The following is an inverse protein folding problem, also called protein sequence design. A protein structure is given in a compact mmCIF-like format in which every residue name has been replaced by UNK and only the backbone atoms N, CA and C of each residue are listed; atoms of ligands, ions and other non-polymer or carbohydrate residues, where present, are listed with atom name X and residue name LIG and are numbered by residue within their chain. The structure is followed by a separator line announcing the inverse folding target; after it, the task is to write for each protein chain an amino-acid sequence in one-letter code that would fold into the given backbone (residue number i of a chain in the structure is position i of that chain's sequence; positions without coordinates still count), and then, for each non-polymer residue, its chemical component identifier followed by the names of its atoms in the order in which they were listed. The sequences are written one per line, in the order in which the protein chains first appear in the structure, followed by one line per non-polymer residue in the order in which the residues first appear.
data_IF_188326888767
#
_entry.id   IF_188326888767
#
_cell.length_a   1.000
_cell.length_b   1.000
_cell.length_c   1.000
_cell.angle_alpha   90.00
_cell.angle_beta   90.00
_cell.angle_gamma   90.00
#
_symmetry.space_group_name_H-M   'P 1'
#
loop_
_entity.id
_entity.type
_entity.pdbx_description
1 polymer ?
#
# COMPACT_ATOMS: atom_id res chain seq x y z
N UNK A 1 5.29 -7.79 -3.22
CA UNK A 1 4.72 -8.75 -1.99
C UNK A 1 6.21 -8.95 -1.07
N UNK A 2 5.90 -8.37 -0.38
CA UNK A 2 6.76 -8.71 0.78
C UNK A 2 6.34 -10.38 1.87
N UNK A 3 7.48 -11.46 1.77
CA UNK A 3 7.28 -12.67 2.19
C UNK A 3 7.63 -12.74 3.85
N UNK A 4 7.16 -13.62 4.72
CA UNK A 4 8.20 -13.70 5.62
C UNK A 4 9.09 -14.75 5.34
N UNK A 5 10.26 -14.69 5.93
CA UNK A 5 11.51 -15.86 5.73
C UNK A 5 10.70 -17.69 6.21
N UNK A 6 10.08 -17.50 7.33
CA UNK A 6 9.78 -18.57 8.15
C UNK A 6 8.19 -19.02 8.02
N UNK A 7 7.55 -17.87 6.97
CA UNK A 7 6.43 -18.67 7.06
C UNK A 7 5.43 -17.46 5.49
N UNK A 8 6.58 -18.42 4.03
CA UNK A 8 5.86 -17.38 2.88
C UNK A 8 4.82 -17.25 2.80
N UNK A 9 3.91 -17.86 3.25
CA UNK A 9 2.42 -17.75 2.93
C UNK A 9 2.41 -16.02 4.20
N UNK A 10 2.50 -16.15 4.42
CA UNK A 10 2.38 -14.36 5.24
C UNK A 10 2.78 -13.49 4.95
N UNK A 11 2.49 -12.61 5.23
CA UNK A 11 3.24 -11.09 4.76
C UNK A 11 2.89 -10.16 4.37
N UNK A 12 2.72 -9.63 3.45
CA UNK A 12 1.85 -8.19 3.21
C UNK A 12 1.97 -8.60 1.25
N UNK A 13 1.09 -7.04 0.41
CA UNK A 13 0.63 -7.04 -0.73
C UNK A 13 1.08 -4.93 -0.82
N UNK A 14 2.08 -4.51 -1.28
CA UNK A 14 2.01 -2.81 -1.43
C UNK A 14 1.93 -2.74 -2.83
N UNK A 15 0.86 -1.69 -2.95
CA UNK A 15 0.16 -1.41 -3.90
C UNK A 15 0.29 0.21 -3.83
N UNK A 16 -0.34 0.70 -4.72
CA UNK A 16 -0.77 2.17 -5.53
C UNK A 16 -0.11 2.74 -6.08
N UNK A 17 0.68 4.25 -5.93
CA UNK A 17 1.12 4.75 -7.43
C UNK A 17 2.62 4.35 -7.44
N UNK A 18 3.13 3.64 -6.93
CA UNK A 18 4.23 3.14 -7.29
C UNK A 18 5.64 4.26 -7.12
N UNK A 19 6.35 4.95 -8.05
CA UNK A 19 7.21 6.09 -7.84
C UNK A 19 6.53 6.80 -8.84
N UNK A 20 5.37 7.40 -9.20
CA UNK A 20 4.88 8.31 -9.97
C UNK A 20 4.64 9.24 -9.48
N UNK A 21 5.32 10.21 -8.86
CA UNK A 21 5.39 11.54 -8.63
C UNK A 21 3.89 11.89 -8.80
N UNK A 22 3.59 12.42 -9.87
CA UNK A 22 2.62 12.98 -10.48
C UNK A 22 0.72 12.92 -9.70
N UNK A 23 1.31 11.42 -9.12
CA UNK A 23 0.17 10.85 -7.89
C UNK A 23 0.12 10.56 -6.98
N UNK A 24 1.17 11.47 -6.12
CA UNK A 24 1.30 11.36 -4.64
C UNK A 24 0.15 12.62 -4.01
N UNK A 25 -0.44 12.19 -3.40
CA UNK A 25 -1.27 12.82 -2.73
C UNK A 25 -0.84 13.69 -1.52
N UNK A 26 -1.23 15.09 -0.72
CA UNK A 26 -0.86 15.77 0.10
C UNK A 26 -0.52 14.94 1.13
N UNK A 27 0.71 15.49 1.92
CA UNK A 27 0.77 14.95 3.46
C UNK A 27 -0.42 14.75 4.06
N UNK A 28 -0.95 13.83 5.24
CA UNK A 28 -1.80 14.08 5.81
C UNK A 28 -1.28 13.30 7.54
N UNK A 29 -1.87 13.48 8.78
CA UNK A 29 -1.38 13.02 9.80
C UNK A 29 -1.71 11.80 9.92
N UNK A 30 -0.81 11.30 10.67
CA UNK A 30 -0.42 9.69 11.13
C UNK A 30 -1.38 9.44 12.24
N UNK A 31 -2.13 8.66 11.79
CA UNK A 31 -2.66 8.09 12.87
C UNK A 31 -2.31 6.82 13.26
N UNK A 32 -1.64 6.58 14.48
CA UNK A 32 -1.37 5.55 14.64
C UNK A 32 -1.94 4.88 15.04
N UNK A 33 -1.40 3.21 15.26
CA UNK A 33 -2.41 2.31 15.78
C UNK A 33 -2.90 2.22 17.37
N UNK A 34 -1.75 3.07 18.37
CA UNK A 34 -2.37 3.45 19.46
C UNK A 34 -3.41 4.61 19.72
N UNK A 35 -3.56 4.81 18.71
CA UNK A 35 -4.69 6.23 18.65
C UNK A 35 -6.17 5.60 18.10
N UNK A 36 -5.96 4.66 17.12
CA UNK A 36 -7.31 4.51 16.50
C UNK A 36 -7.33 2.70 17.17
N UNK A 37 -6.67 2.33 17.82
CA UNK A 37 -6.75 0.38 17.93
C UNK A 37 -6.48 0.00 16.98
N UNK A 38 -6.81 -0.20 15.56
CA UNK A 38 -6.83 -1.10 14.61
C UNK A 38 -5.42 -1.49 14.36
N UNK A 39 -5.33 -2.61 14.55
CA UNK A 39 -4.21 -3.29 14.79
C UNK A 39 -3.82 -4.45 13.06
N UNK A 40 -2.39 -4.05 12.83
CA UNK A 40 -2.27 -4.91 11.22
C UNK A 40 -2.19 -6.58 11.91
N UNK A 41 -3.76 -7.04 11.22
CA UNK A 41 -4.35 -8.36 11.69
C UNK A 41 -4.04 -9.06 10.25
N UNK A 42 -4.16 -10.33 9.96
CA UNK A 42 -5.34 -10.55 8.83
C UNK A 42 -5.97 -9.98 7.77
N UNK A 43 -5.50 -9.49 6.50
CA UNK A 43 -6.64 -8.36 6.02
C UNK A 43 -6.97 -7.24 6.41
N UNK A 44 -6.04 -6.41 7.58
CA UNK A 44 -5.54 -5.15 7.14
C UNK A 44 -5.21 -4.12 6.34
N UNK A 45 -5.65 -2.90 5.83
CA UNK A 45 -5.16 -2.14 4.95
C UNK A 45 -4.68 -1.00 5.93
N UNK A 46 -3.50 -0.36 5.20
CA UNK A 46 -2.86 0.68 6.12
C UNK A 46 -2.20 1.00 4.94
N UNK A 47 -1.58 2.49 5.41
CA UNK A 47 -0.76 3.23 4.16
C UNK A 47 0.69 3.19 4.52
N UNK A 48 1.70 3.13 3.26
CA UNK A 48 2.89 3.08 3.20
C UNK A 48 3.54 4.41 3.20
N UNK A 49 4.47 4.25 3.59
CA UNK A 49 5.16 6.06 4.12
C UNK A 49 6.80 5.49 4.24
N UNK A 50 7.75 6.57 3.53
CA UNK A 50 8.82 6.70 4.06
C UNK A 50 9.46 7.12 5.39
N UNK A 51 10.76 7.38 5.60
CA UNK A 51 10.90 7.76 6.92
C UNK A 51 10.23 8.32 7.59
N UNK A 52 9.73 9.85 6.86
CA UNK A 52 8.95 11.13 7.56
C UNK A 52 8.04 9.98 8.28
N UNK A 53 7.25 9.92 9.35
CA UNK A 53 5.53 9.45 9.93
C UNK A 53 4.57 10.19 9.12
N UNK A 54 4.81 11.45 8.74
CA UNK A 54 4.05 11.99 7.54
C UNK A 54 4.11 12.05 6.48
N UNK A 55 4.78 11.00 5.92
CA UNK A 55 4.92 11.18 4.23
C UNK A 55 4.19 10.18 3.41
N UNK A 56 3.20 9.41 3.79
CA UNK A 56 2.08 9.03 3.36
C UNK A 56 1.48 9.33 2.16
N UNK A 57 1.76 9.43 0.67
CA UNK A 57 0.99 10.06 -0.35
C UNK A 57 0.46 9.08 -1.38
N UNK A 58 -0.04 8.05 -1.26
CA UNK A 58 -1.11 7.64 -1.97
C UNK A 58 -0.46 5.55 -2.47
N UNK A 59 0.47 5.49 -1.46
CA UNK A 59 0.90 4.02 -1.46
C UNK A 59 0.40 3.39 0.15
N UNK A 60 -0.25 1.87 -0.19
CA UNK A 60 -0.94 1.24 0.52
C UNK A 60 -0.35 0.01 0.51
N UNK A 61 -0.81 -0.95 2.20
CA UNK A 61 -0.62 -2.43 1.45
C UNK A 61 -1.84 -2.84 2.50
N UNK A 62 -1.67 -4.50 2.28
CA UNK A 62 -2.59 -5.21 2.78
C UNK A 62 -1.57 -6.37 3.18
N UNK A 63 -2.17 -6.40 4.46
CA UNK A 63 -1.41 -7.74 5.28
C UNK A 63 -2.06 -9.03 5.12
N UNK A 64 -1.63 -10.18 4.88
CA UNK A 64 -1.53 -11.14 5.54
C UNK A 64 -1.11 -12.08 5.97
N UNK A 65 -1.87 -12.46 7.05
CA UNK A 65 -1.59 -12.82 8.58
C UNK A 65 -1.13 -11.87 9.40
N UNK A 66 -0.51 -11.59 10.58
CA UNK A 66 -0.93 -10.63 11.81
C UNK A 66 0.56 -9.95 11.21
N UNK A 67 0.93 -9.06 11.54
CA UNK A 67 1.78 -7.85 11.35
C UNK A 67 1.93 -6.59 12.28
N UNK A 68 2.42 -7.69 13.79
CA UNK A 68 2.32 -6.09 15.07
C UNK A 68 3.43 -5.68 15.04
N UNK A 69 4.43 -5.72 14.13
CA UNK A 69 5.78 -5.12 13.80
C UNK A 69 5.51 -3.73 13.29
N UNK A 70 4.31 -3.77 12.21
CA UNK A 70 3.68 -2.60 11.72
C UNK A 70 3.05 -1.16 13.30
N UNK A 71 2.57 -2.36 14.17
CA UNK A 71 1.77 -1.49 15.00
C UNK A 71 2.51 -0.38 15.59
N UNK A 72 1.79 0.49 16.11
CA UNK A 72 2.65 1.67 17.17
C UNK A 72 3.37 1.08 18.63
N UNK A 73 4.43 1.25 18.85
CA UNK A 73 4.87 1.05 19.86
C UNK A 73 5.71 2.32 20.34
N UNK A 74 6.51 2.29 22.27
CA UNK A 74 7.11 3.41 22.61
C UNK A 74 8.15 3.57 21.59
N UNK A 75 8.33 4.51 20.87
CA UNK A 75 10.12 5.53 20.37
C UNK A 75 9.50 4.82 18.77
N UNK A 76 8.49 4.48 18.54
CA UNK A 76 8.13 3.82 17.02
C UNK A 76 6.35 3.84 16.74
N UNK A 77 6.41 5.23 15.59
CA UNK A 77 4.96 5.18 15.55
C UNK A 77 4.09 4.52 14.09
N UNK A 78 4.65 3.20 13.86
CA UNK A 78 4.16 2.22 13.06
C UNK A 78 3.74 3.01 11.70
N UNK A 79 2.38 2.12 11.15
CA UNK A 79 2.13 2.49 9.92
C UNK A 79 0.61 2.83 10.51
N UNK A 80 -0.24 3.73 9.57
CA UNK A 80 -1.69 4.04 9.79
C UNK A 80 -2.38 3.23 9.16
N UNK A 81 -2.98 1.81 9.96
CA UNK A 81 -4.44 1.19 9.65
C UNK A 81 -5.56 1.85 9.67
N UNK A 82 -6.16 1.46 9.02
CA UNK A 82 -7.72 2.28 8.41
C UNK A 82 -8.78 1.28 7.87
N UNK A 83 -8.45 0.33 7.51
CA UNK A 83 -9.25 -0.41 7.35
C UNK A 83 -9.00 -2.06 7.49
N UNK A 84 -10.06 -3.03 6.67
CA UNK A 84 -10.00 -4.61 6.52
C UNK A 84 -10.64 -4.68 5.45
N UNK A 85 -10.33 -6.05 4.67
CA UNK A 85 -10.61 -6.38 3.51
C UNK A 85 -11.94 -7.54 4.23
N UNK A 86 -12.77 -6.99 3.24
CA UNK A 86 -14.12 -7.74 3.74
C UNK A 86 -14.48 -8.93 2.80
N UNK A 87 -14.18 -8.92 1.98
CA UNK A 87 -14.01 -10.09 0.32
C UNK A 87 -12.84 -9.91 -0.55
N UNK A 88 -12.37 -11.24 -0.98
CA UNK A 88 -11.25 -11.40 -1.76
C UNK A 88 -9.84 -11.19 -1.20
N UNK A 89 -9.63 -11.83 -0.05
CA UNK A 89 -8.53 -12.19 0.77
C UNK A 89 -7.76 -13.35 0.11
N UNK A 90 -8.53 -14.42 -0.88
CA UNK A 90 -7.74 -15.41 -1.75
C UNK A 90 -7.44 -14.65 -2.66
N UNK A 91 -7.49 -13.76 -3.25
CA UNK A 91 -7.11 -12.88 -4.50
C UNK A 91 -5.79 -12.47 -4.29
N UNK A 92 -5.65 -11.54 -2.88
CA UNK A 92 -4.83 -11.02 -2.23
C UNK A 92 -3.73 -11.70 -1.99
N UNK A 93 -3.95 -13.41 -1.19
CA UNK A 93 -3.23 -14.35 -1.41
C UNK A 93 -2.37 -15.15 -2.55
N UNK A 94 -3.15 -14.76 -3.73
CA UNK A 94 -2.74 -15.58 -5.08
C UNK A 94 -1.61 -14.26 -5.42
N UNK A 95 -1.89 -12.86 -5.37
CA UNK A 95 -0.96 -12.06 -5.60
C UNK A 95 -0.32 -11.92 -4.80
N UNK A 96 0.52 -12.55 -3.31
CA UNK A 96 1.35 -12.47 -2.61
C UNK A 96 2.41 -13.59 -2.75
N UNK A 97 1.64 -14.52 -3.54
CA UNK A 97 2.23 -15.80 -3.69
C UNK A 97 2.90 -15.38 -5.43
N UNK A 98 2.71 -14.57 -6.55
CA UNK A 98 3.52 -14.58 -7.73
C UNK A 98 5.05 -14.51 -7.29
N UNK A 99 5.39 -14.63 -8.71
CA UNK A 99 7.15 -14.60 -8.50
C UNK A 99 7.17 -12.88 -8.51
N UNK A 100 8.40 -13.21 -7.64
CA UNK A 100 9.18 -12.07 -7.08
C UNK A 100 10.43 -12.25 -7.39
N UNK A 101 11.17 -10.61 -8.01
CA UNK A 101 12.96 -11.18 -7.66
C UNK A 101 13.43 -8.92 -8.05
N UNK A 102 14.24 -8.88 -8.21
CA UNK A 102 14.98 -7.30 -8.43
C UNK A 102 14.83 -6.71 -7.07
N UNK A 103 14.36 -5.36 -7.39
CA UNK A 103 14.15 -4.52 -6.63
C UNK A 103 15.96 -4.22 -5.28
N UNK A 104 15.58 -3.30 -4.39
CA UNK A 104 16.65 -2.95 -4.00
C UNK A 104 16.52 -2.96 -2.08
N UNK A 105 17.59 -2.66 -1.89
CA UNK A 105 17.58 -2.57 -0.03
C UNK A 105 16.82 -3.67 0.77
N UNK A 106 15.61 -2.91 1.02
CA UNK A 106 14.60 -3.99 2.58
C UNK A 106 13.99 -4.39 1.16
N UNK A 107 13.75 -3.83 0.00
CA UNK A 107 12.59 -4.46 -1.21
C UNK A 107 13.68 -5.48 -1.71
N UNK A 108 14.76 -6.04 -1.69
CA UNK A 108 15.64 -7.25 -2.72
C UNK A 108 14.57 -8.26 -2.71
N UNK A 109 14.33 -8.68 -3.77
CA UNK A 109 13.55 -9.90 -4.91
C UNK A 109 12.20 -9.73 -4.04
N UNK A 110 11.73 -8.67 -3.47
CA UNK A 110 10.32 -8.48 -3.53
C UNK A 110 9.16 -7.65 -4.61
N UNK A 111 9.57 -7.54 -5.80
CA UNK A 111 9.07 -6.53 -6.66
C UNK A 111 8.28 -7.97 -7.55
N UNK A 112 6.73 -7.99 -7.75
CA UNK A 112 6.04 -8.99 -8.87
C UNK A 112 6.81 -8.54 -9.96
N UNK A 113 7.35 -9.41 -10.40
CA UNK A 113 8.08 -9.56 -12.03
C UNK A 113 6.69 -9.45 -13.09
N UNK A 114 5.51 -9.79 -12.85
CA UNK A 114 4.49 -9.43 -13.78
C UNK A 114 3.37 -8.30 -13.17
N UNK A 115 3.32 -7.35 -13.57
CA UNK A 115 2.53 -6.16 -12.73
C UNK A 115 1.03 -7.10 -12.72
N UNK A 116 0.38 -7.01 -11.69
CA UNK A 116 -0.99 -6.49 -11.37
C UNK A 116 -1.28 -5.02 -11.38
N UNK A 117 -3.00 -4.71 -12.31
CA UNK A 117 -2.88 -3.72 -12.24
C UNK A 117 -4.14 -3.93 -11.43
N UNK A 118 -4.16 -2.49 -10.63
CA UNK A 118 -5.49 -2.06 -10.01
C UNK A 118 -6.35 -1.24 -11.45
N UNK A 119 -7.04 -1.59 -12.17
CA UNK A 119 -8.29 -1.30 -12.98
C UNK A 119 -8.96 -0.18 -12.68
N UNK A 120 -9.77 -0.20 -11.85
CA UNK A 120 -10.52 0.35 -11.28
C UNK A 120 -10.80 0.57 -9.46
N UNK A 121 -11.12 1.68 -9.25
CA UNK A 121 -11.67 1.89 -7.31
C UNK A 121 -12.59 2.48 -7.53
N UNK A 122 -13.72 1.88 -6.84
CA UNK A 122 -15.18 3.00 -6.66
C UNK A 122 -15.44 2.53 -5.17
N UNK A 123 -16.51 3.77 -4.57
CA UNK A 123 -16.80 3.80 -3.28
C UNK A 123 -18.47 2.79 -3.70
N UNK A 124 -18.68 2.14 -2.44
CA UNK A 124 -19.82 1.07 -2.99
C UNK A 124 -20.58 1.96 -2.04
N UNK A 125 -21.07 3.08 -1.24
CA UNK A 125 -21.82 3.70 -0.24
C UNK A 125 -21.69 5.00 -1.12
N UNK A 126 -21.38 5.32 -2.25
CA UNK A 126 -21.76 6.68 -2.85
C UNK A 126 -21.07 7.50 -3.67
N UNK A 127 -20.93 8.68 -3.76
CA UNK A 127 -19.90 9.72 -4.69
C UNK A 127 -19.07 9.63 -4.41
N UNK A 128 -17.35 9.40 -4.79
CA UNK A 128 -16.10 9.28 -4.70
C UNK A 128 -16.21 11.17 -4.38
N UNK A 129 -15.48 11.63 -3.31
CA UNK A 129 -15.31 13.54 -2.96
C UNK A 129 -13.37 12.87 -3.20
N UNK A 130 -13.20 13.37 -4.81
CA UNK A 130 -11.86 13.89 -4.73
C UNK A 130 -11.72 14.83 -4.43
N UNK A 131 -10.24 15.13 -4.26
CA UNK A 131 -9.62 16.04 -3.10
C UNK A 131 -9.56 17.27 -4.27
N UNK A 132 -10.07 17.86 -5.23
CA UNK A 132 -10.53 18.94 -6.04
C UNK A 132 -8.97 18.93 -6.79
N UNK A 133 -7.76 18.51 -6.17
CA UNK A 133 -6.45 19.31 -6.74
C UNK A 133 -6.37 18.14 -8.40
N UNK A 134 -5.76 19.53 -9.18
CA UNK A 134 -5.23 18.70 -10.74
C UNK A 134 -4.61 17.50 -10.43
N UNK A 135 -5.55 16.87 -11.22
CA UNK A 135 -5.18 15.75 -12.12
C UNK A 135 -3.76 15.22 -12.66
N UNK A 136 -2.51 15.69 -11.97
CA UNK A 136 -1.33 15.84 -12.85
C UNK A 136 -0.79 14.43 -13.34
N UNK A 137 -1.54 13.69 -13.17
CA UNK A 137 -0.96 12.13 -14.33
C UNK A 137 -1.70 12.27 -15.57
N UNK A 138 -3.21 13.18 -15.62
CA UNK A 138 -3.51 13.39 -17.06
C UNK A 138 -2.68 14.38 -17.96
N UNK A 139 -1.96 15.06 -17.18
CA UNK A 139 -1.73 15.86 -17.89
C UNK A 139 -0.11 15.75 -18.85
N UNK A 140 -0.71 15.89 -20.12
CA UNK A 140 0.57 15.36 -21.33
C UNK A 140 1.92 16.11 -20.87
N UNK A 141 2.97 15.78 -20.30
CA UNK A 141 4.08 16.53 -20.52
C UNK A 141 5.15 16.00 -21.53
N UNK A 142 4.96 15.84 -22.67
CA UNK A 142 6.44 15.79 -23.97
C UNK A 142 5.26 14.38 -24.74
N UNK A 143 6.17 14.46 -26.08
CA UNK A 143 5.78 13.41 -26.50
C UNK A 143 5.11 11.60 -26.41
N UNK A 144 4.09 11.71 -27.09
CA UNK A 144 3.55 10.00 -26.04
C UNK A 144 4.55 8.59 -26.94
N UNK A 145 5.02 8.65 -25.24
CA UNK A 145 6.14 7.47 -25.43
C UNK A 145 5.22 6.04 -25.54
N UNK A 146 5.20 6.02 -26.76
CA UNK A 146 4.09 4.72 -26.68
C UNK A 146 4.92 3.58 -26.89
N UNK A 147 4.65 2.25 -26.41
CA UNK A 147 5.07 1.16 -25.90
C UNK A 147 6.03 0.67 -24.66
#
# INVERSE_FOLDING_TARGET
ASRQKSAPKLGFVQGGIRTDARRILPPFPLETTAKTGIKHIDGTISMARGMTPASAGGNFFITVGPAPAMDARPGYPGYAAFGHVVAGMDVIKRILAKPTGGGMDAFKDQMILKRVALVSARRLDGVAKPTGLPRAWLIKTGPDRKK
#
